data_IF_198384001491
#
_entry.id   IF_198384001491
#
_cell.length_a   1.000
_cell.length_b   1.000
_cell.length_c   1.000
_cell.angle_alpha   90.00
_cell.angle_beta   90.00
_cell.angle_gamma   90.00
#
_symmetry.space_group_name_H-M   'P 1'
#
loop_
_entity.id
_entity.type
_entity.pdbx_description
1 polymer ?
#
# COMPACT_ATOMS: atom_id res chain seq x y z
N UNK A 1 20.18 18.46 -7.58
CA UNK A 1 19.52 18.88 -7.16
C UNK A 1 18.67 17.77 -6.53
N UNK A 2 18.31 18.30 -5.21
CA UNK A 2 18.04 16.65 -4.38
C UNK A 2 16.25 16.73 -5.06
N UNK A 3 15.84 15.19 -5.51
CA UNK A 3 14.45 15.05 -5.62
C UNK A 3 13.37 15.06 -4.53
N UNK A 4 12.86 15.75 -4.07
CA UNK A 4 12.23 15.75 -3.15
C UNK A 4 11.39 14.56 -2.95
N UNK A 5 11.14 13.16 -2.05
CA UNK A 5 10.27 12.68 -2.43
C UNK A 5 9.88 12.28 -1.23
N UNK A 6 8.76 11.27 -1.07
CA UNK A 6 7.89 10.60 0.04
C UNK A 6 7.77 9.51 -0.24
N UNK A 7 7.69 9.16 0.77
CA UNK A 7 7.62 7.44 0.69
C UNK A 7 6.29 6.59 1.44
N UNK A 8 5.88 5.69 0.58
CA UNK A 8 4.65 5.02 1.53
C UNK A 8 5.40 3.56 1.72
N UNK A 9 5.02 3.01 3.07
CA UNK A 9 5.58 1.54 3.83
C UNK A 9 4.53 0.88 3.96
N UNK A 10 4.28 -0.44 3.60
CA UNK A 10 3.27 -0.94 4.03
C UNK A 10 3.30 -2.48 4.62
N UNK A 11 3.44 -2.87 5.47
CA UNK A 11 4.28 -4.09 5.90
C UNK A 11 2.47 -4.78 5.89
N UNK A 12 3.41 -6.12 4.29
CA UNK A 12 2.01 -7.53 4.36
C UNK A 12 1.98 -8.93 4.97
N UNK A 13 0.54 -8.81 5.65
CA UNK A 13 0.12 -9.82 6.64
C UNK A 13 -0.47 -10.44 5.95
N UNK A 14 -1.03 -10.62 4.61
CA UNK A 14 -2.54 -11.48 4.07
C UNK A 14 -2.38 -12.99 4.70
N UNK A 15 -2.91 -13.83 4.43
CA UNK A 15 -2.67 -15.51 4.66
C UNK A 15 -3.15 -15.55 3.41
N UNK A 16 -2.10 -16.21 2.75
CA UNK A 16 -2.28 -16.66 1.39
C UNK A 16 -3.24 -15.87 0.35
N UNK A 17 -3.18 -15.02 0.07
CA UNK A 17 -3.54 -13.55 -0.63
C UNK A 17 -2.69 -12.75 -1.46
N UNK A 18 -3.35 -12.69 -2.89
CA UNK A 18 -2.18 -11.68 -3.61
C UNK A 18 -2.56 -10.63 -3.45
N UNK A 19 -2.10 -9.12 -3.01
CA UNK A 19 -2.60 -7.73 -2.93
C UNK A 19 -2.30 -7.23 -4.11
N UNK A 20 -2.46 -5.80 -4.49
CA UNK A 20 -1.97 -4.34 -4.86
C UNK A 20 -2.15 -3.32 -4.15
N UNK A 21 -0.93 -2.55 -3.99
CA UNK A 21 -0.85 -1.66 -3.20
C UNK A 21 -0.19 -0.58 -4.41
N UNK A 22 -1.03 1.17 -4.38
CA UNK A 22 -0.64 2.03 -5.08
C UNK A 22 -0.91 3.57 -4.58
N UNK A 23 -0.07 4.61 -5.28
CA UNK A 23 -0.31 5.62 -4.97
C UNK A 23 -0.71 6.55 -6.66
N UNK A 24 -2.31 7.19 -5.70
CA UNK A 24 -2.74 8.21 -6.83
C UNK A 24 -2.50 9.58 -6.59
N UNK A 25 -1.94 10.73 -7.23
CA UNK A 25 -2.02 11.89 -7.05
C UNK A 25 -3.55 13.17 -6.87
N UNK A 26 -3.77 14.00 -6.36
CA UNK A 26 -4.71 14.65 -6.46
C UNK A 26 -5.58 14.54 -7.28
N UNK A 27 -4.93 14.00 -8.73
CA UNK A 27 -5.83 13.99 -9.96
C UNK A 27 -6.51 12.81 -10.18
N UNK A 28 -5.97 12.32 -9.27
CA UNK A 28 -6.60 10.09 -9.66
C UNK A 28 -5.48 9.54 -10.64
N UNK A 29 -3.87 9.86 -11.12
CA UNK A 29 -3.51 9.82 -11.82
C UNK A 29 -2.19 8.31 -10.82
N UNK A 30 -1.52 7.07 -11.20
CA UNK A 30 -1.44 6.80 -10.36
C UNK A 30 0.16 6.80 -10.56
N UNK A 31 0.83 7.24 -9.35
CA UNK A 31 2.32 7.41 -9.65
C UNK A 31 3.48 7.02 -9.18
N UNK A 32 2.68 5.92 -8.27
CA UNK A 32 3.86 4.78 -8.12
C UNK A 32 3.11 3.08 -7.49
N UNK A 33 3.52 2.30 -7.11
CA UNK A 33 3.04 1.27 -7.05
C UNK A 33 2.65 0.08 -7.97
N UNK A 34 2.28 -1.01 -7.47
CA UNK A 34 1.31 -2.07 -8.52
C UNK A 34 0.82 -1.80 -9.31
N UNK A 35 1.51 -2.42 -10.81
CA UNK A 35 0.34 -2.76 -11.62
C UNK A 35 -0.48 -3.92 -11.97
N UNK A 36 -0.37 -4.94 -11.14
CA UNK A 36 -0.93 -6.40 -11.19
C UNK A 36 -0.85 -6.50 -9.89
N UNK A 37 -1.59 -7.39 -9.32
CA UNK A 37 -1.56 -8.23 -8.33
C UNK A 37 -0.50 -9.53 -7.80
N UNK A 38 0.46 -8.86 -6.37
CA UNK A 38 1.23 -10.16 -5.92
C UNK A 38 1.24 -10.50 -4.70
N UNK A 39 1.66 -11.54 -4.91
CA UNK A 39 1.68 -11.97 -3.37
C UNK A 39 2.00 -11.33 -2.39
N UNK A 40 1.21 -11.02 -1.39
CA UNK A 40 0.79 -10.20 -0.12
C UNK A 40 1.07 -11.14 1.33
N UNK A 41 1.20 -12.40 0.78
CA UNK A 41 1.18 -13.56 1.96
C UNK A 41 2.29 -13.01 3.14
N UNK A 42 1.91 -13.10 4.37
CA UNK A 42 2.93 -12.81 5.19
C UNK A 42 4.06 -14.24 5.34
N UNK A 43 4.97 -13.74 5.18
CA UNK A 43 6.62 -14.59 5.01
C UNK A 43 7.42 -14.26 6.22
N UNK A 44 7.71 -15.48 7.46
CA UNK A 44 8.54 -15.41 8.24
C UNK A 44 9.72 -14.63 8.10
N UNK A 45 10.15 -15.72 6.84
CA UNK A 45 11.67 -15.31 6.72
C UNK A 45 11.99 -14.34 5.53
N UNK A 46 11.18 -13.36 5.36
CA UNK A 46 11.45 -12.62 4.29
C UNK A 46 11.42 -10.71 4.57
N UNK A 47 11.35 -10.15 3.90
CA UNK A 47 10.76 -8.86 4.24
C UNK A 47 9.53 -8.69 3.40
N UNK A 48 8.48 -8.87 5.07
CA UNK A 48 6.66 -8.53 5.00
C UNK A 48 6.85 -7.25 4.11
N UNK A 49 7.34 -6.49 3.48
CA UNK A 49 7.22 -4.98 2.97
C UNK A 49 6.85 -4.48 1.86
N UNK A 50 5.92 -3.24 1.64
CA UNK A 50 6.53 -3.14 0.05
C UNK A 50 6.46 -1.52 0.21
N UNK A 51 7.77 -1.39 -0.11
CA UNK A 51 8.43 0.59 -0.21
C UNK A 51 7.74 1.32 -1.38
N UNK A 52 7.12 1.96 -1.97
CA UNK A 52 6.95 2.96 -2.86
C UNK A 52 7.53 4.55 -2.31
N UNK A 53 8.64 4.60 -3.33
CA UNK A 53 9.05 6.42 -3.25
C UNK A 53 8.88 7.26 -4.51
N UNK A 54 8.25 8.42 -4.27
CA UNK A 54 7.38 9.14 -5.16
C UNK A 54 7.87 10.57 -5.17
N UNK A 55 7.77 11.78 -5.96
CA UNK A 55 7.74 12.89 -6.24
C UNK A 55 6.67 13.40 -4.84
N UNK A 56 7.46 14.43 -4.42
CA UNK A 56 6.59 14.51 -2.66
C UNK A 56 5.56 15.70 -3.61
N UNK A 57 4.19 14.99 -3.49
CA UNK A 57 2.94 15.62 -3.69
C UNK A 57 1.89 14.86 -2.97
N UNK A 58 0.68 16.01 -2.96
CA UNK A 58 -0.55 15.25 -2.44
C UNK A 58 -1.11 13.98 -2.74
N UNK A 59 -1.16 13.18 -2.14
CA UNK A 59 -1.78 11.31 -2.16
C UNK A 59 -2.23 10.67 -1.53
N UNK A 60 -2.75 9.54 -2.71
CA UNK A 60 -3.51 8.79 -1.95
C UNK A 60 -2.75 7.41 -1.82
N UNK A 61 -3.24 6.33 -0.84
CA UNK A 61 -2.62 5.11 -0.50
C UNK A 61 -3.89 4.29 -1.11
N UNK A 62 -3.98 3.23 -2.24
CA UNK A 62 -5.12 2.49 -2.36
C UNK A 62 -4.32 1.09 -2.26
N UNK A 63 -5.25 0.34 -1.77
CA UNK A 63 -4.54 -1.30 -1.64
C UNK A 63 -6.05 -2.17 -2.52
N UNK A 64 -5.73 -2.98 -2.63
CA UNK A 64 -7.13 -4.29 -2.90
C UNK A 64 -6.38 -5.63 -2.89
N UNK A 65 -7.19 -6.81 -2.44
CA UNK A 65 -6.92 -7.78 -2.08
C UNK A 65 -7.89 -8.65 -3.44
N UNK A 66 -6.59 -9.18 -3.84
CA UNK A 66 -7.12 -10.16 -4.79
C UNK A 66 -8.10 -11.66 -4.61
N UNK A 67 -8.92 -11.60 -5.66
CA UNK A 67 -10.29 -12.81 -4.93
C UNK A 67 -11.30 -12.15 -4.12
N UNK A 68 -10.99 -10.98 -3.43
CA UNK A 68 -11.60 -10.23 -2.38
C UNK A 68 -12.97 -9.94 -2.84
N UNK A 69 -14.24 -9.98 -2.53
CA UNK A 69 -15.36 -8.88 -2.70
C UNK A 69 -15.46 -7.54 -2.24
N UNK A 70 -14.18 -7.30 -1.56
CA UNK A 70 -14.65 -5.92 -0.59
C UNK A 70 -14.40 -5.50 -1.71
N UNK A 71 -14.66 -3.91 -1.58
CA UNK A 71 -14.20 -2.68 -2.42
C UNK A 71 -12.88 -2.50 -1.96
N UNK A 72 -11.97 -1.57 -3.12
CA UNK A 72 -10.57 -1.17 -2.46
C UNK A 72 -10.71 -0.01 -1.59
N UNK A 73 -9.73 -0.30 -0.59
CA UNK A 73 -9.58 0.88 0.35
C UNK A 73 -8.78 1.88 -0.23
N UNK A 74 -8.93 2.98 0.36
CA UNK A 74 -8.57 3.98 -0.27
C UNK A 74 -8.06 4.87 1.38
N UNK A 75 -6.24 5.75 1.57
CA UNK A 75 -6.10 6.32 2.44
C UNK A 75 -5.40 7.25 1.76
N UNK A 76 -5.35 8.93 3.04
CA UNK A 76 -5.14 10.05 2.67
C UNK A 76 -6.40 10.99 2.70
N UNK A 77 -6.16 11.93 2.13
CA UNK A 77 -4.99 12.47 1.10
C UNK A 77 -3.71 12.72 2.31
N UNK A 78 -2.80 12.79 2.10
CA UNK A 78 -1.26 12.69 2.44
C UNK A 78 -0.24 14.02 1.95
N UNK A 79 0.38 14.61 2.86
CA UNK A 79 1.40 15.42 2.29
C UNK A 79 2.46 15.03 3.20
N UNK A 80 3.08 14.09 3.56
CA UNK A 80 4.40 13.38 4.69
C UNK A 80 4.66 11.99 4.06
N UNK A 81 5.57 11.40 4.68
CA UNK A 81 5.82 9.88 4.88
C UNK A 81 4.93 9.06 5.21
N UNK A 82 4.23 7.95 5.20
CA UNK A 82 3.27 7.12 5.28
C UNK A 82 3.26 5.33 5.91
N UNK A 83 2.93 5.20 6.72
CA UNK A 83 3.12 3.58 6.94
C UNK A 83 1.96 2.89 7.05
N UNK A 84 1.88 1.89 6.45
CA UNK A 84 0.40 1.13 7.04
C UNK A 84 0.81 -0.12 6.75
N UNK A 85 -0.46 -1.22 7.18
CA UNK A 85 -0.59 -2.48 7.83
C UNK A 85 -1.63 -3.08 6.61
N UNK A 86 -1.91 -4.16 5.61
CA UNK A 86 -2.57 -4.76 4.92
C UNK A 86 -2.04 -6.05 5.67
N UNK A 87 -3.45 -6.69 6.11
CA UNK A 87 -3.30 -7.95 7.02
C UNK A 87 -5.08 -8.45 6.86
N UNK A 88 -5.10 -9.90 7.26
CA UNK A 88 -6.10 -10.97 7.65
C UNK A 88 -6.44 -11.51 6.11
N UNK A 89 -6.97 -12.02 5.80
CA UNK A 89 -7.95 -13.27 4.64
C UNK A 89 -8.36 -12.84 3.53
N UNK A 90 -8.60 -13.32 2.06
CA UNK A 90 -9.16 -12.93 1.05
C UNK A 90 -10.86 -12.11 1.35
N UNK A 91 -11.39 -12.91 2.32
CA UNK A 91 -13.03 -12.04 2.39
C UNK A 91 -13.05 -11.22 3.43
N UNK A 92 -12.19 -11.03 4.18
CA UNK A 92 -12.00 -10.19 5.59
C UNK A 92 -10.52 -9.56 5.97
N UNK A 93 -10.27 -8.16 5.07
CA UNK A 93 -9.04 -7.82 5.55
C UNK A 93 -9.01 -6.34 5.61
N UNK A 94 -7.81 -5.58 6.35
CA UNK A 94 -8.15 -4.86 6.82
C UNK A 94 -6.25 -3.77 6.13
N UNK A 95 -6.75 -2.60 5.79
CA UNK A 95 -5.78 -2.11 5.83
C UNK A 95 -5.50 -0.69 6.64
N UNK A 96 -4.64 -0.59 7.48
CA UNK A 96 -4.57 0.20 8.52
C UNK A 96 -3.63 1.52 8.70
N UNK A 97 -3.48 2.07 8.73
CA UNK A 97 -2.47 3.38 8.95
C UNK A 97 -2.08 3.15 10.37
N UNK A 98 -0.27 3.09 10.46
CA UNK A 98 0.10 2.96 11.31
C UNK A 98 1.42 3.99 11.69
N UNK A 99 1.97 4.36 13.03
CA UNK A 99 3.32 4.91 13.12
C UNK A 99 4.32 3.98 11.91
N UNK A 100 5.30 5.16 11.15
CA UNK A 100 6.45 4.53 11.08
C UNK A 100 7.27 4.05 11.85
N UNK A 101 7.90 3.13 11.85
CA UNK A 101 8.70 2.78 12.94
C UNK A 101 10.08 3.18 12.50
#
# INVERSE_FOLDING_TARGET
>A
MDIKAFTSDTDLRLTLCSCRIWIEDSNGYRIAGDEDYRDCSYDPAGDDHEYLSFQNQTYTVHAKVGGSLEKQKVRGPFNENTCFSIHGSVDDWKFDQKSCS
#
